data_IF_456630574664
#
_entry.id   IF_456630574664
#
_cell.length_a   1.000
_cell.length_b   1.000
_cell.length_c   1.000
_cell.angle_alpha   90.00
_cell.angle_beta   90.00
_cell.angle_gamma   90.00
#
_symmetry.space_group_name_H-M   'P 1'
#
loop_
_entity.id
_entity.type
_entity.pdbx_description
1 polymer ?
#
# COMPACT_ATOMS: atom_id res chain seq x y z
N UNK A 1 15.47 -9.81 12.66
CA UNK A 1 14.77 -9.54 11.57
C UNK A 1 13.95 -10.48 10.24
N UNK A 2 12.84 -10.03 9.79
CA UNK A 2 12.20 -10.88 9.10
C UNK A 2 12.31 -10.61 7.72
N UNK A 3 13.48 -10.83 6.82
CA UNK A 3 13.75 -10.96 5.78
C UNK A 3 12.66 -11.29 4.50
N UNK A 4 12.57 -12.74 5.08
CA UNK A 4 11.21 -13.75 4.58
C UNK A 4 10.48 -13.24 4.11
N UNK A 5 10.30 -11.77 4.52
CA UNK A 5 8.27 -11.29 4.25
C UNK A 5 8.60 -10.64 2.96
N UNK A 6 9.75 -9.73 2.89
CA UNK A 6 10.19 -8.79 1.68
C UNK A 6 10.46 -9.62 0.68
N UNK A 7 11.16 -11.06 0.13
CA UNK A 7 11.41 -11.78 -0.21
C UNK A 7 10.11 -12.31 -0.84
N UNK A 8 9.21 -12.74 -0.12
CA UNK A 8 7.86 -13.48 -0.68
C UNK A 8 6.94 -12.38 -1.50
N UNK A 9 6.75 -11.27 -1.00
CA UNK A 9 6.50 -10.11 -1.35
C UNK A 9 7.05 -9.66 -3.31
N UNK A 10 8.65 -9.73 -3.01
CA UNK A 10 8.65 -9.76 -4.29
C UNK A 10 8.78 -10.70 -5.27
N UNK A 11 7.93 -12.04 -4.78
CA UNK A 11 7.97 -12.95 -5.46
C UNK A 11 6.22 -13.36 -5.81
N UNK A 12 5.68 -12.48 -5.32
CA UNK A 12 4.30 -12.56 -5.66
C UNK A 12 3.45 -11.63 -6.05
N UNK A 13 2.30 -11.73 -6.75
CA UNK A 13 1.30 -10.88 -7.36
C UNK A 13 1.73 -9.46 -7.04
N UNK A 14 1.99 -9.06 -5.73
CA UNK A 14 1.94 -7.69 -4.94
C UNK A 14 2.81 -6.65 -5.33
N UNK A 15 3.70 -7.71 -6.54
CA UNK A 15 5.33 -6.76 -6.71
C UNK A 15 5.23 -6.15 -8.05
N UNK A 16 3.85 -6.73 -8.74
CA UNK A 16 3.53 -5.78 -9.90
C UNK A 16 2.80 -4.88 -9.79
N UNK A 17 1.70 -5.04 -8.35
CA UNK A 17 0.57 -3.97 -8.79
C UNK A 17 1.10 -2.60 -8.27
N UNK A 18 0.12 -1.79 -9.05
CA UNK A 18 0.19 -0.21 -8.44
C UNK A 18 0.74 0.02 -6.48
N UNK A 19 1.77 0.80 -6.69
CA UNK A 19 1.52 0.63 -4.85
C UNK A 19 0.50 1.57 -4.31
N UNK A 20 -0.20 2.43 -5.12
CA UNK A 20 -1.51 3.32 -4.37
C UNK A 20 -2.74 2.25 -4.46
N UNK A 21 -2.92 1.13 -4.82
CA UNK A 21 -3.69 0.09 -4.93
C UNK A 21 -4.04 -0.60 -3.64
N UNK A 22 -4.97 -1.03 -3.33
CA UNK A 22 -5.38 -2.11 -2.05
C UNK A 22 -5.43 -3.42 -2.24
N UNK A 23 -5.95 -4.25 -1.46
CA UNK A 23 -5.54 -5.62 -1.23
C UNK A 23 -6.38 -5.90 0.13
N UNK A 24 -7.44 -6.95 0.04
CA UNK A 24 -7.69 -7.31 1.05
C UNK A 24 -6.83 -8.25 2.02
N UNK A 25 -7.26 -9.06 2.81
CA UNK A 25 -6.39 -9.39 3.97
C UNK A 25 -6.14 -10.85 3.56
N UNK A 26 -7.08 -11.55 2.15
CA UNK A 26 -6.95 -12.93 2.34
C UNK A 26 -5.61 -12.75 1.14
N UNK A 27 -5.80 -11.66 0.17
CA UNK A 27 -4.45 -11.53 -0.91
C UNK A 27 -3.58 -11.30 -0.29
N UNK A 28 -3.06 -10.61 0.83
CA UNK A 28 -1.93 -10.07 1.77
C UNK A 28 -1.48 -11.10 2.60
N UNK A 29 -2.69 -12.27 3.03
CA UNK A 29 -2.22 -13.09 3.87
C UNK A 29 -1.20 -14.42 2.92
N UNK A 30 -1.92 -14.62 1.44
CA UNK A 30 -1.10 -15.42 0.68
C UNK A 30 0.07 -14.68 -0.02
N UNK A 31 0.37 -13.56 -0.08
CA UNK A 31 1.63 -13.13 -0.94
C UNK A 31 2.25 -12.84 0.22
N UNK A 32 2.25 -12.77 1.86
CA UNK A 32 3.50 -12.58 2.69
C UNK A 32 3.24 -14.25 3.48
N UNK A 33 2.71 -15.24 3.22
CA UNK A 33 2.86 -16.44 3.21
C UNK A 33 2.10 -16.87 4.28
N UNK A 34 1.15 -16.75 5.19
CA UNK A 34 1.09 -16.49 6.91
C UNK A 34 -0.94 -16.77 6.58
N UNK A 35 -1.21 -17.63 7.68
CA UNK A 35 -2.69 -17.82 8.13
C UNK A 35 -3.17 -16.39 8.13
N UNK A 36 -4.73 -16.46 7.47
CA UNK A 36 -5.45 -14.98 7.52
C UNK A 36 -6.08 -14.53 8.81
N UNK A 37 -5.53 -15.20 10.05
CA UNK A 37 -5.74 -14.86 11.22
C UNK A 37 -4.78 -14.68 12.20
N UNK A 38 -3.95 -14.82 11.23
CA UNK A 38 -2.09 -14.45 12.01
C UNK A 38 -2.11 -12.89 11.93
N UNK A 39 -2.90 -12.59 10.60
CA UNK A 39 -3.32 -10.95 10.12
C UNK A 39 -4.22 -10.27 10.68
N UNK A 40 -5.17 -11.15 11.00
CA UNK A 40 -5.99 -10.46 12.16
C UNK A 40 -5.66 -10.20 13.59
N UNK A 41 -5.01 -11.32 14.42
CA UNK A 41 -4.12 -11.04 15.01
C UNK A 41 -3.12 -9.90 15.23
N UNK A 42 -2.37 -9.79 14.04
CA UNK A 42 -1.40 -8.47 13.73
C UNK A 42 -1.85 -7.34 13.82
N UNK A 43 -3.07 -7.39 13.22
CA UNK A 43 -4.40 -6.11 13.23
C UNK A 43 -4.31 -5.26 14.84
N UNK A 44 -5.05 -6.05 15.09
CA UNK A 44 -5.63 -6.25 16.77
C UNK A 44 -4.23 -5.99 17.43
N UNK A 45 -3.34 -6.07 17.28
CA UNK A 45 -1.64 -5.57 18.29
C UNK A 45 -0.72 -4.73 17.69
N UNK A 46 -1.16 -4.08 16.68
CA UNK A 46 -0.54 -3.07 15.57
C UNK A 46 0.91 -3.65 15.04
N UNK A 47 0.78 -4.85 15.14
CA UNK A 47 2.33 -5.22 14.97
C UNK A 47 2.47 -6.13 12.68
N UNK A 48 1.60 -5.90 12.36
CA UNK A 48 1.45 -5.96 11.14
C UNK A 48 1.19 -4.82 10.01
N UNK A 49 1.23 -4.56 8.55
CA UNK A 49 1.40 -3.76 7.54
C UNK A 49 -0.21 -2.97 8.63
N UNK A 50 -0.01 -1.47 8.04
CA UNK A 50 -1.10 -0.81 8.54
C UNK A 50 -2.51 -0.69 7.63
N UNK A 51 -3.40 -1.22 7.98
CA UNK A 51 -4.39 -1.47 7.66
C UNK A 51 -5.46 0.01 6.70
N UNK A 52 -5.86 0.16 6.01
CA UNK A 52 -6.66 1.08 5.61
C UNK A 52 -7.44 1.80 6.56
N UNK A 53 -7.87 3.37 6.78
CA UNK A 53 -8.93 3.36 7.35
C UNK A 53 -9.99 3.26 7.04
N UNK A 54 -11.01 2.26 7.93
CA UNK A 54 -12.19 1.74 7.77
C UNK A 54 -13.11 2.18 7.17
N UNK A 55 -13.17 4.41 7.56
CA UNK A 55 -13.99 4.72 6.48
C UNK A 55 -13.98 5.30 5.20
N UNK A 56 -12.79 4.40 4.49
CA UNK A 56 -12.95 4.73 3.14
C UNK A 56 -13.46 2.63 2.16
N UNK A 57 -13.44 1.95 3.22
CA UNK A 57 -14.20 0.80 3.10
C UNK A 57 -15.40 0.33 3.69
N UNK A 58 -15.94 1.19 4.17
CA UNK A 58 -17.71 1.13 5.12
C UNK A 58 -18.53 -0.01 4.41
N UNK A 59 -18.49 -0.93 5.11
CA UNK A 59 -19.34 -2.40 4.99
C UNK A 59 -18.53 -3.25 4.38
N UNK A 60 -17.09 -3.16 3.90
CA UNK A 60 -16.12 -3.83 2.62
C UNK A 60 -15.00 -4.95 3.81
N UNK A 61 -14.99 -5.92 3.92
CA UNK A 61 -13.39 -6.35 4.52
C UNK A 61 -12.44 -5.30 4.62
N UNK A 62 -11.72 -5.49 5.49
CA UNK A 62 -10.51 -4.69 6.10
C UNK A 62 -9.67 -4.70 4.46
N UNK A 63 -8.91 -3.69 4.31
CA UNK A 63 -8.14 -4.00 3.18
C UNK A 63 -6.14 -3.14 3.62
N UNK A 64 -5.22 -2.99 2.76
CA UNK A 64 -4.08 -3.14 2.93
C UNK A 64 -3.62 -2.09 1.69
N UNK A 65 -2.98 -0.76 1.78
CA UNK A 65 -2.12 -0.28 0.97
C UNK A 65 -1.38 -0.95 0.61
N UNK A 66 -0.98 -1.33 -1.19
CA UNK A 66 0.57 -1.87 -1.54
C UNK A 66 0.97 -1.61 -0.58
N UNK A 67 1.68 -0.17 -1.26
CA UNK A 67 3.09 1.00 -0.56
C UNK A 67 3.45 0.62 0.63
N UNK A 68 2.02 0.41 1.37
CA UNK A 68 2.53 0.19 2.92
C UNK A 68 2.81 -1.31 3.46
N UNK A 69 2.51 -1.90 2.69
CA UNK A 69 2.81 -3.33 2.90
C UNK A 69 4.35 -3.67 2.22
N UNK A 70 4.83 -2.91 1.75
CA UNK A 70 5.99 -3.27 1.02
C UNK A 70 7.08 -2.25 2.14
N UNK A 71 6.63 -1.19 2.86
CA UNK A 71 7.37 -0.21 3.24
C UNK A 71 7.40 -0.99 4.81
N UNK A 72 6.26 -1.73 5.29
CA UNK A 72 6.07 -2.61 6.60
C UNK A 72 6.96 -3.61 6.35
N UNK A 73 7.05 -4.42 5.14
CA UNK A 73 8.32 -6.05 4.94
C UNK A 73 9.56 -5.04 5.06
N UNK A 74 10.37 -4.51 4.47
CA UNK A 74 11.15 -3.28 4.23
C UNK A 74 11.66 -3.17 5.96
N UNK A 75 10.87 -2.69 7.22
CA UNK A 75 11.09 -2.03 8.30
C UNK A 75 11.32 -3.95 8.91
N UNK A 76 10.86 -4.84 8.48
CA UNK A 76 10.98 -6.36 9.18
C UNK A 76 12.36 -6.70 8.99
N UNK A 77 12.75 -6.14 7.72
CA UNK A 77 13.78 -6.82 7.39
C UNK A 77 14.85 -5.87 7.58
N UNK A 78 14.92 -4.51 8.64
CA UNK A 78 16.48 -3.81 9.39
C UNK A 78 15.83 -2.61 8.02
N UNK A 79 15.63 -2.25 6.82
CA UNK A 79 15.35 -1.20 6.16
C UNK A 79 14.04 -0.20 6.01
N UNK A 80 14.17 0.64 5.35
CA UNK A 80 13.41 2.25 5.64
C UNK A 80 13.66 2.29 4.52
N UNK A 81 11.64 2.08 3.41
CA UNK A 81 11.67 2.99 2.52
C UNK A 81 10.05 3.71 2.65
N UNK A 82 11.00 5.00 2.06
CA UNK A 82 9.82 6.55 2.11
C UNK A 82 8.07 5.55 1.62
N UNK A 83 7.20 5.50 1.41
CA UNK A 83 6.17 5.36 0.36
C UNK A 83 6.23 5.50 -0.73
N UNK A 84 6.74 7.30 -1.12
CA UNK A 84 6.43 7.80 -1.86
C UNK A 84 7.87 7.33 -3.08
N UNK A 85 8.73 6.99 -2.63
CA UNK A 85 9.45 6.37 -3.72
C UNK A 85 9.28 5.08 -4.45
N UNK A 86 8.50 4.26 -3.88
CA UNK A 86 7.96 3.08 -4.25
C UNK A 86 6.76 3.47 -5.41
N UNK A 87 6.06 4.49 -5.06
CA UNK A 87 5.33 5.22 -6.60
C UNK A 87 6.09 5.76 -7.64
N UNK A 88 6.74 6.17 -6.73
CA UNK A 88 8.14 7.01 -8.06
C UNK A 88 8.75 5.77 -9.05
N UNK A 89 9.03 5.10 -7.83
CA UNK A 89 9.74 3.97 -8.96
C UNK A 89 8.48 3.13 -9.86
N UNK A 90 7.47 2.66 -9.32
CA UNK A 90 6.36 2.27 -10.35
C UNK A 90 6.10 3.14 -11.02
N UNK A 91 5.82 4.34 -11.41
CA UNK A 91 5.59 5.57 -12.02
C UNK A 91 6.61 5.54 -13.48
N UNK A 92 7.97 5.52 -12.65
CA UNK A 92 8.99 5.26 -13.95
C UNK A 92 8.54 4.53 -14.63
N UNK A 93 8.85 3.18 -14.01
CA UNK A 93 8.85 1.63 -14.93
C UNK A 93 7.92 2.09 -15.62
N UNK A 94 6.70 1.67 -15.29
CA UNK A 94 5.22 1.39 -15.80
C UNK A 94 4.46 2.61 -16.50
N UNK A 95 4.81 3.84 -16.59
CA UNK A 95 4.55 5.02 -17.03
C UNK A 95 5.34 5.87 -17.67
N UNK A 96 6.70 5.80 -17.48
CA UNK A 96 7.40 6.46 -18.32
C UNK A 96 7.31 7.69 -17.77
N UNK A 97 7.21 8.53 -16.18
CA UNK A 97 6.73 9.44 -15.74
C UNK A 97 7.65 9.99 -15.61
N UNK A 98 7.99 11.28 -16.07
CA UNK A 98 9.38 12.30 -16.68
C UNK A 98 9.66 12.52 -15.02
N UNK A 99 8.29 12.91 -14.11
CA UNK A 99 8.59 13.84 -12.91
C UNK A 99 8.53 12.86 -11.56
N UNK A 100 9.40 11.18 -12.03
CA UNK A 100 9.38 10.77 -11.24
C UNK A 100 10.29 10.86 -9.60
N UNK A 101 11.45 11.89 -10.29
CA UNK A 101 12.47 12.06 -9.08
C UNK A 101 11.27 13.74 -8.24
N UNK A 102 10.14 14.10 -8.71
CA UNK A 102 9.92 14.95 -7.92
C UNK A 102 8.72 14.30 -6.75
N UNK A 103 8.79 14.36 -5.82
CA UNK A 103 7.75 14.10 -4.81
C UNK A 103 6.24 14.36 -4.79
N UNK A 104 6.14 16.01 -5.50
CA UNK A 104 4.73 16.70 -5.25
C UNK A 104 4.26 16.23 -6.35
N UNK A 105 4.77 16.45 -7.45
CA UNK A 105 4.78 15.46 -8.86
C UNK A 105 3.83 14.18 -9.20
N UNK A 106 5.02 13.69 -8.22
CA UNK A 106 4.31 11.73 -8.17
C UNK A 106 3.12 11.86 -7.20
N UNK A 107 2.66 12.57 -5.84
CA UNK A 107 1.67 12.74 -4.94
C UNK A 107 0.80 13.10 -6.10
N UNK A 108 0.92 13.84 -6.64
CA UNK A 108 -0.36 14.69 -7.73
C UNK A 108 -0.85 13.40 -8.47
N UNK A 109 0.32 13.25 -8.82
CA UNK A 109 0.13 11.70 -9.83
C UNK A 109 -0.71 10.36 -9.40
N UNK A 110 0.07 10.45 -8.13
CA UNK A 110 -1.17 9.31 -7.41
C UNK A 110 -2.13 9.64 -7.13
N UNK A 111 -2.59 10.41 -7.11
CA UNK A 111 -3.96 10.90 -6.45
C UNK A 111 -4.82 11.36 -7.75
N UNK A 112 -4.50 11.34 -8.74
CA UNK A 112 -5.13 11.45 -10.30
C UNK A 112 -5.40 10.17 -10.57
N UNK A 113 -4.60 9.07 -10.40
CA UNK A 113 -5.04 7.43 -10.28
C UNK A 113 -5.90 7.30 -10.15
N UNK A 114 -5.18 7.31 -8.54
CA UNK A 114 -6.42 6.75 -7.55
C UNK A 114 -7.76 6.77 -7.55
N UNK A 115 -7.94 8.63 -8.26
CA UNK A 115 -9.49 9.26 -8.62
C UNK A 115 -10.05 8.69 -9.75
N UNK A 116 -9.62 7.78 -10.42
CA UNK A 116 -9.71 7.48 -11.94
C UNK A 116 -10.41 5.77 -11.59
N UNK A 117 -9.70 5.21 -10.95
CA UNK A 117 -9.81 3.76 -10.40
C UNK A 117 -11.47 3.73 -10.16
N UNK A 118 -12.02 3.13 -10.64
CA UNK A 118 -13.22 2.50 -10.11
C UNK A 118 -13.35 1.51 -8.55
N UNK A 119 -11.98 1.00 -8.36
CA UNK A 119 -11.91 0.05 -7.06
C UNK A 119 -11.53 1.30 -5.80
N UNK A 120 -11.10 2.68 -6.12
CA UNK A 120 -11.55 3.77 -5.55
C UNK A 120 -12.72 4.54 -5.47
N UNK A 121 -13.62 4.05 -4.49
CA UNK A 121 -14.82 5.24 -4.36
C UNK A 121 -14.75 5.81 -3.16
N UNK A 122 -13.85 6.31 -2.59
CA UNK A 122 -14.09 7.13 -1.33
C UNK A 122 -14.98 8.03 -1.71
N UNK A 123 -16.13 7.56 -1.07
CA UNK A 123 -17.37 9.07 -0.42
C UNK A 123 -17.19 10.19 -0.24
N UNK A 124 -15.35 10.14 0.34
CA UNK A 124 -14.71 11.04 1.57
C UNK A 124 -13.70 11.79 0.87
N UNK A 125 -13.33 11.74 -0.24
CA UNK A 125 -11.70 12.68 -0.46
C UNK A 125 -12.63 14.25 -0.67
N UNK A 126 -13.46 14.41 -0.21
CA UNK A 126 -13.63 16.14 -0.73
C UNK A 126 -13.98 16.76 1.00
N UNK A 127 -13.60 16.33 1.86
CA UNK A 127 -13.27 17.40 3.35
C UNK A 127 -12.84 16.66 4.32
N UNK A 128 -12.05 15.83 4.68
CA UNK A 128 -11.39 15.57 5.93
C UNK A 128 -10.06 14.38 5.64
N UNK A 129 -9.79 14.20 4.71
CA UNK A 129 -8.60 13.16 4.40
C UNK A 129 -7.75 13.72 3.53
N UNK A 130 -7.19 14.63 3.86
CA UNK A 130 -6.01 15.64 2.75
C UNK A 130 -4.82 15.10 3.57
N UNK A 131 -4.57 14.90 4.93
CA UNK A 131 -3.56 14.91 5.66
C UNK A 131 -2.81 13.69 6.14
N UNK A 132 -3.78 12.90 5.84
CA UNK A 132 -3.35 11.01 6.27
C UNK A 132 -3.12 9.90 5.28
N UNK A 133 -3.15 10.01 4.26
CA UNK A 133 -2.51 9.19 2.99
C UNK A 133 -1.06 9.36 2.76
N UNK A 134 -0.90 10.59 3.04
CA UNK A 134 0.63 10.78 2.99
C UNK A 134 1.21 11.49 3.60
N UNK A 135 1.63 10.61 5.00
CA UNK A 135 2.34 11.14 6.16
C UNK A 135 3.85 10.54 5.94
#
# INVERSE_FOLDING_TARGET
MKAEYQERLKNSDLSQMPPWLFVTSAELAKAIGVHIQTLSNWRLRGNGPPAAPSAFFKGRPTRYMVAHVHVWAAEQAGTSIEPWKLNAAWLRDNMQFSKAEDREAVQARVQLLMRLSRDFRPENLTFKGRSGLIG
#
